data_IF_956427549846
#
_entry.id   IF_956427549846
#
_cell.length_a   1.000
_cell.length_b   1.000
_cell.length_c   1.000
_cell.angle_alpha   90.00
_cell.angle_beta   90.00
_cell.angle_gamma   90.00
#
_symmetry.space_group_name_H-M   'P 1'
#
loop_
_entity.id
_entity.type
_entity.pdbx_description
1 polymer ?
#
# COMPACT_ATOMS: atom_id res chain seq x y z
N UNK A 1 -4.17 9.70 6.07
CA UNK A 1 -3.56 8.07 5.65
C UNK A 1 -4.21 8.38 3.93
N UNK A 2 -2.99 8.06 3.43
CA UNK A 2 -3.31 8.53 2.02
C UNK A 2 -4.60 7.16 1.43
N UNK A 3 -5.38 7.73 1.09
CA UNK A 3 -6.54 6.52 0.45
C UNK A 3 -5.82 5.67 -0.08
N UNK A 4 -4.57 5.71 -0.57
CA UNK A 4 -4.25 4.41 -1.51
C UNK A 4 -3.11 3.36 -1.11
N UNK A 5 -3.00 3.97 0.18
CA UNK A 5 -2.34 3.00 1.56
C UNK A 5 -3.63 2.51 2.33
N UNK A 6 -4.77 3.14 2.41
CA UNK A 6 -5.55 2.33 3.05
C UNK A 6 -6.66 1.24 2.29
N UNK A 7 -6.41 1.49 0.91
CA UNK A 7 -6.93 0.11 0.52
C UNK A 7 -5.54 -1.13 0.47
N UNK A 8 -4.52 -0.61 -0.12
CA UNK A 8 -3.48 -1.65 0.08
C UNK A 8 -3.44 -2.63 1.23
N UNK A 9 -3.70 -1.64 2.45
CA UNK A 9 -3.85 -2.42 3.64
C UNK A 9 -5.11 -3.18 4.28
N UNK A 10 -5.96 -2.71 3.50
CA UNK A 10 -7.31 -3.67 3.31
C UNK A 10 -6.97 -4.87 2.35
N UNK A 11 -6.27 -4.98 1.55
CA UNK A 11 -5.70 -5.84 1.02
C UNK A 11 -5.02 -6.59 1.79
N UNK A 12 -3.68 -6.52 2.04
CA UNK A 12 -3.13 -7.19 3.19
C UNK A 12 -3.74 -8.31 4.06
N UNK A 13 -4.72 -7.28 4.75
CA UNK A 13 -5.31 -8.00 5.78
C UNK A 13 -6.29 -9.24 4.89
N UNK A 14 -7.15 -8.85 3.68
CA UNK A 14 -8.25 -9.77 3.38
C UNK A 14 -7.05 -11.28 3.01
N UNK A 15 -5.99 -10.81 2.44
CA UNK A 15 -5.13 -12.05 2.00
C UNK A 15 -4.53 -12.91 3.17
N UNK A 16 -4.65 -12.05 4.56
CA UNK A 16 -3.69 -12.53 5.27
C UNK A 16 -5.04 -13.59 5.85
N UNK A 17 -6.34 -13.21 6.37
CA UNK A 17 -7.20 -14.10 6.65
C UNK A 17 -7.79 -14.88 5.61
N UNK A 18 -7.66 -15.07 4.36
CA UNK A 18 -8.03 -15.92 3.58
C UNK A 18 -7.08 -17.05 3.26
N UNK A 19 -5.90 -16.51 3.02
CA UNK A 19 -4.67 -17.24 3.56
C UNK A 19 -4.45 -18.37 4.47
N UNK A 20 -4.51 -18.07 6.03
CA UNK A 20 -4.66 -18.40 7.55
C UNK A 20 -5.56 -19.31 7.46
N UNK A 21 -7.41 -19.20 6.94
CA UNK A 21 -8.39 -20.04 6.61
C UNK A 21 -8.15 -20.94 5.74
N UNK A 22 -7.19 -21.43 5.21
CA UNK A 22 -7.10 -22.37 4.30
C UNK A 22 -5.93 -23.71 5.05
N UNK A 23 -5.17 -23.12 6.40
CA UNK A 23 -4.82 -24.07 7.04
C UNK A 23 -5.28 -24.14 8.33
N UNK A 24 -6.29 -23.48 8.98
CA UNK A 24 -6.97 -23.62 10.31
C UNK A 24 -8.44 -24.12 9.78
N UNK A 25 -8.67 -25.01 9.73
CA UNK A 25 -10.45 -25.82 9.69
C UNK A 25 -11.50 -25.11 10.41
N UNK A 26 -11.05 -23.75 11.47
CA UNK A 26 -12.12 -23.22 12.39
C UNK A 26 -12.07 -22.24 12.33
N UNK A 27 -13.40 -22.02 11.92
CA UNK A 27 -14.40 -20.73 11.24
C UNK A 27 -14.79 -19.40 12.17
N UNK A 28 -13.74 -19.67 13.15
CA UNK A 28 -13.91 -18.48 14.40
C UNK A 28 -12.68 -17.77 14.54
N UNK A 29 -11.89 -17.13 13.34
CA UNK A 29 -11.27 -15.56 13.92
C UNK A 29 -12.05 -14.52 13.14
N UNK A 30 -13.13 -14.44 14.20
CA UNK A 30 -13.83 -12.89 14.38
C UNK A 30 -12.73 -12.23 15.25
N UNK A 31 -12.47 -11.53 14.19
CA UNK A 31 -11.50 -10.27 14.81
C UNK A 31 -11.33 -8.88 14.13
N UNK A 32 -11.75 -7.82 13.93
CA UNK A 32 -11.98 -6.82 12.86
C UNK A 32 -11.27 -5.90 13.84
N UNK A 33 -10.95 -6.39 15.19
CA UNK A 33 -9.89 -5.14 15.87
C UNK A 33 -8.72 -5.37 16.02
N UNK A 34 -8.01 -6.75 15.62
CA UNK A 34 -6.58 -6.99 15.55
C UNK A 34 -6.12 -7.05 13.75
N UNK A 35 -6.14 -5.92 13.32
CA UNK A 35 -5.74 -6.24 11.94
C UNK A 35 -4.27 -6.55 11.55
N UNK A 36 -3.72 -5.53 12.42
CA UNK A 36 -2.21 -5.58 12.49
C UNK A 36 -1.44 -7.18 13.03
N UNK A 37 -2.16 -7.49 14.32
CA UNK A 37 -1.73 -8.79 14.47
C UNK A 37 -1.66 -9.80 13.59
N UNK A 38 -2.94 -9.56 13.03
CA UNK A 38 -3.13 -10.79 12.08
C UNK A 38 -2.43 -10.86 11.03
N UNK A 39 -2.01 -9.34 10.16
CA UNK A 39 -0.98 -9.13 9.26
C UNK A 39 0.97 -9.95 9.87
N UNK A 40 0.57 -9.45 11.29
CA UNK A 40 2.14 -9.84 11.74
C UNK A 40 1.98 -11.32 11.79
N UNK A 41 1.02 -12.25 12.35
CA UNK A 41 1.22 -13.28 12.49
C UNK A 41 0.95 -14.20 11.06
N UNK A 42 0.08 -14.05 10.31
CA UNK A 42 0.71 -14.38 8.77
C UNK A 42 1.71 -14.09 8.28
N UNK A 43 2.82 -12.76 8.29
CA UNK A 43 4.15 -12.87 8.04
C UNK A 43 5.24 -13.53 8.87
N UNK A 44 4.42 -13.81 10.00
CA UNK A 44 5.78 -14.87 11.37
C UNK A 44 5.69 -16.09 10.36
N UNK A 45 4.58 -16.58 9.85
CA UNK A 45 4.03 -17.75 9.18
C UNK A 45 4.93 -18.38 8.17
N UNK A 46 4.41 -17.41 6.96
CA UNK A 46 4.63 -17.31 5.78
C UNK A 46 5.81 -16.43 5.24
N UNK A 47 5.93 -15.58 5.56
CA UNK A 47 6.58 -14.15 4.97
C UNK A 47 6.22 -13.15 5.17
N UNK A 48 6.80 -11.65 4.42
CA UNK A 48 6.14 -10.41 4.04
C UNK A 48 5.08 -10.52 2.83
N UNK A 49 3.91 -9.65 2.62
CA UNK A 49 2.91 -9.38 2.11
C UNK A 49 3.20 -8.69 1.20
N UNK A 50 3.76 -9.41 -0.15
CA UNK A 50 4.20 -8.35 -1.28
C UNK A 50 3.58 -8.21 -2.31
N UNK A 51 2.73 -7.28 -2.51
CA UNK A 51 1.59 -6.60 -3.14
C UNK A 51 2.51 -6.09 -4.50
N UNK A 52 2.48 -6.22 -5.86
CA UNK A 52 2.73 -6.25 -7.03
C UNK A 52 1.73 -4.97 -7.71
N UNK A 53 2.23 -5.00 -8.73
CA UNK A 53 1.28 -3.50 -9.61
C UNK A 53 1.19 -4.54 -10.57
N UNK A 54 0.34 -5.26 -10.77
CA UNK A 54 -0.21 -5.96 -12.36
C UNK A 54 -0.36 -5.33 -13.34
N UNK A 55 0.27 -6.18 -14.69
CA UNK A 55 0.02 -5.97 -16.39
C UNK A 55 -1.72 -5.35 -16.31
N UNK A 56 -1.70 -4.16 -16.95
CA UNK A 56 -2.74 -3.51 -17.25
C UNK A 56 -3.92 -3.99 -17.83
N UNK A 57 -5.11 -3.72 -17.24
CA UNK A 57 -6.36 -4.15 -17.21
C UNK A 57 -6.46 -5.48 -16.02
N UNK A 58 -5.51 -6.15 -15.26
CA UNK A 58 -5.64 -7.07 -13.89
C UNK A 58 -5.68 -6.39 -12.66
N UNK A 59 -6.35 -5.74 -12.82
CA UNK A 59 -6.77 -5.12 -11.56
C UNK A 59 -5.27 -3.95 -10.63
N UNK A 60 -5.63 -3.14 -10.00
CA UNK A 60 -4.34 -2.23 -9.15
C UNK A 60 -3.71 -3.28 -8.56
N UNK A 61 -3.86 -4.02 -7.72
CA UNK A 61 -3.06 -4.65 -6.70
C UNK A 61 -3.12 -6.29 -7.20
N UNK A 62 -1.46 -7.17 -7.31
CA UNK A 62 -1.64 -8.24 -7.11
C UNK A 62 -0.75 -8.95 -6.06
N UNK A 63 -1.15 -9.96 -5.67
CA UNK A 63 -0.84 -10.28 -5.11
C UNK A 63 -0.34 -12.07 -4.68
N UNK A 64 1.01 -12.59 -5.24
CA UNK A 64 1.71 -13.55 -5.98
C UNK A 64 1.64 -14.89 -5.18
N UNK A 65 1.07 -16.05 -5.24
CA UNK A 65 0.53 -16.94 -4.64
C UNK A 65 2.32 -18.26 -4.27
N UNK A 66 3.21 -17.74 -5.18
CA UNK A 66 4.43 -18.39 -4.82
C UNK A 66 4.73 -18.96 -3.77
N UNK A 67 4.83 -17.72 -3.24
CA UNK A 67 5.88 -18.03 -1.94
C UNK A 67 4.82 -19.19 -0.65
N UNK A 68 3.73 -18.85 -0.44
CA UNK A 68 2.77 -20.04 0.02
C UNK A 68 3.00 -21.36 -0.39
N UNK A 69 3.08 -21.67 -1.85
CA UNK A 69 3.52 -22.72 -2.61
C UNK A 69 3.77 -24.01 -1.67
N UNK A 70 5.23 -23.31 -1.25
CA UNK A 70 6.47 -23.69 -0.39
C UNK A 70 5.78 -23.99 0.51
N UNK A 71 5.23 -23.68 1.15
CA UNK A 71 4.97 -23.74 3.08
C UNK A 71 3.37 -24.46 2.97
N UNK A 72 2.25 -24.14 1.83
CA UNK A 72 0.74 -24.91 2.13
C UNK A 72 1.04 -26.42 1.83
N UNK A 73 2.29 -26.53 0.70
CA UNK A 73 2.81 -27.65 -0.32
C UNK A 73 1.40 -27.99 -1.54
N UNK A 74 1.03 -26.68 -1.81
CA UNK A 74 -0.52 -26.89 -2.56
C UNK A 74 0.42 -26.36 -4.23
N UNK A 75 -0.55 -26.80 -5.17
CA UNK A 75 -0.21 -25.54 -6.18
C UNK A 75 -1.08 -24.35 -6.16
N UNK A 76 -0.07 -23.37 -6.38
CA UNK A 76 -0.11 -21.70 -6.52
C UNK A 76 -1.45 -21.62 -7.33
N UNK A 77 -1.49 -22.05 -8.59
CA UNK A 77 -3.06 -21.45 -8.93
C UNK A 77 -4.05 -21.99 -8.19
N UNK A 78 -4.27 -22.98 -7.63
CA UNK A 78 -4.96 -23.44 -6.62
C UNK A 78 -5.25 -22.73 -5.08
N UNK A 79 -3.55 -22.67 -4.68
CA UNK A 79 -3.86 -21.28 -3.55
C UNK A 79 -4.42 -19.86 -3.69
N UNK A 80 -4.07 -19.73 -5.05
CA UNK A 80 -4.97 -18.37 -5.74
C UNK A 80 -6.57 -18.57 -5.62
N UNK A 81 -6.78 -19.37 -6.23
CA UNK A 81 -8.32 -19.54 -6.32
C UNK A 81 -9.22 -19.85 -5.24
N UNK A 82 -8.47 -20.56 -4.08
CA UNK A 82 -8.98 -20.83 -2.86
C UNK A 82 -9.26 -19.56 -2.02
N UNK A 83 -7.85 -18.78 -2.14
CA UNK A 83 -7.51 -17.21 -1.66
C UNK A 83 -8.54 -16.21 -2.35
N UNK A 84 -8.55 -16.20 -3.56
CA UNK A 84 -9.47 -15.25 -4.29
C UNK A 84 -11.14 -15.36 -3.66
N UNK A 85 -11.52 -16.60 -3.45
CA UNK A 85 -12.69 -16.96 -3.20
C UNK A 85 -13.19 -16.55 -1.91
N UNK A 86 -12.30 -16.60 -1.32
CA UNK A 86 -12.11 -16.42 0.04
C UNK A 86 -12.30 -14.66 0.88
N UNK A 87 -11.60 -14.36 0.10
CA UNK A 87 -11.14 -12.60 -0.26
C UNK A 87 -12.51 -12.07 -0.49
N UNK A 88 -13.29 -12.26 -1.78
CA UNK A 88 -14.49 -12.11 -2.43
C UNK A 88 -15.68 -12.20 -1.58
N UNK A 89 -15.62 -13.12 -0.71
CA UNK A 89 -16.70 -13.16 0.10
C UNK A 89 -16.28 -12.04 1.25
N UNK A 90 -15.04 -11.88 1.90
CA UNK A 90 -14.78 -11.28 2.90
C UNK A 90 -14.60 -9.59 2.06
N UNK A 91 -15.05 -9.38 1.29
CA UNK A 91 -13.94 -7.85 0.71
C UNK A 91 -15.52 -6.63 0.80
N UNK A 92 -14.87 -6.01 1.65
CA UNK A 92 -15.83 -4.66 2.07
C UNK A 92 -16.04 -4.10 0.74
N UNK A 93 -16.19 -2.45 0.74
CA UNK A 93 -16.64 -1.34 0.26
C UNK A 93 -15.65 -1.66 -0.51
N UNK A 94 -14.36 -1.19 0.38
CA UNK A 94 -13.03 -1.22 -0.87
C UNK A 94 -12.54 -1.52 -2.30
N UNK A 95 -13.55 -2.90 -2.29
CA UNK A 95 -13.18 -3.62 -3.78
C UNK A 95 -14.39 -4.10 -4.76
N UNK A 96 -13.99 -3.21 -5.80
CA UNK A 96 -15.21 -4.00 -6.82
C UNK A 96 -15.48 -5.68 -7.02
N UNK A 97 -14.00 -5.70 -7.02
CA UNK A 97 -14.15 -7.50 -6.81
C UNK A 97 -12.19 -8.08 -6.73
N UNK A 98 -12.45 -9.34 -6.06
CA UNK A 98 -11.31 -9.96 -6.10
C UNK A 98 -10.98 -11.10 -6.83
N UNK A 99 -10.43 -11.29 -7.62
CA UNK A 99 -10.24 -12.91 -8.78
C UNK A 99 -8.53 -13.38 -8.95
N UNK A 100 -9.00 -14.75 -9.49
CA UNK A 100 -7.90 -15.24 -9.14
C UNK A 100 -7.37 -15.34 -11.12
N UNK A 101 -6.23 -15.49 -11.03
CA UNK A 101 -6.01 -15.11 -12.80
C UNK A 101 -4.48 -15.74 -12.66
N UNK A 102 -4.19 -17.14 -12.77
CA UNK A 102 -3.37 -18.80 -12.34
C UNK A 102 -2.71 -18.17 -11.21
N UNK A 103 -1.53 -18.47 -10.77
CA UNK A 103 -0.90 -18.25 -9.66
C UNK A 103 -0.74 -16.85 -8.76
N UNK A 104 -2.00 -15.87 -8.92
CA UNK A 104 -1.87 -14.35 -8.70
C UNK A 104 -3.18 -14.25 -8.47
N UNK A 105 -3.89 -13.04 -6.69
CA UNK A 105 -4.55 -12.85 -6.41
C UNK A 105 -4.86 -11.44 -7.30
N UNK A 106 -5.56 -10.98 -7.81
CA UNK A 106 -5.66 -9.79 -8.75
C UNK A 106 -7.06 -8.48 -7.87
N UNK A 107 -6.84 -7.98 -7.12
CA UNK A 107 -7.67 -6.69 -6.07
C UNK A 107 -7.93 -5.63 -7.05
N UNK A 108 -9.35 -5.64 -7.81
CA UNK A 108 -9.63 -4.41 -8.27
C UNK A 108 -10.65 -3.41 -7.18
N UNK A 109 -9.91 -2.11 -7.30
CA UNK A 109 -10.51 -1.41 -6.41
C UNK A 109 -11.94 -0.60 -6.96
N UNK A 110 -13.14 -0.09 -5.87
CA UNK A 110 -13.90 0.41 -6.25
C UNK A 110 -13.76 1.68 -6.43
N UNK A 111 -13.89 2.54 -7.45
CA UNK A 111 -13.40 3.71 -8.14
C UNK A 111 -14.28 4.58 -7.39
N UNK A 112 -15.33 4.43 -7.16
CA UNK A 112 -16.86 5.32 -6.58
C UNK A 112 -15.77 5.66 -5.13
N UNK A 113 -15.65 4.65 -4.28
CA UNK A 113 -15.70 4.38 -2.98
C UNK A 113 -14.07 5.47 -3.18
N UNK A 114 -13.20 5.50 -3.43
CA UNK A 114 -11.71 6.10 -3.66
C UNK A 114 -12.09 7.46 -3.80
N UNK A 115 -12.68 7.64 -5.06
CA UNK A 115 -12.73 8.89 -5.25
C UNK A 115 -13.80 9.99 -4.11
N UNK A 116 -14.98 9.19 -3.21
CA UNK A 116 -15.53 9.62 -2.07
C UNK A 116 -14.67 9.21 -0.95
N UNK A 117 -13.28 8.91 -1.01
CA UNK A 117 -12.87 9.09 0.70
C UNK A 117 -11.56 9.74 0.35
N UNK A 118 -10.81 9.86 -1.24
CA UNK A 118 -10.05 10.92 -1.19
C UNK A 118 -10.74 12.33 -1.47
N UNK A 119 -11.69 12.61 -2.03
CA UNK A 119 -12.70 14.03 -2.22
C UNK A 119 -12.58 14.32 -0.81
N UNK A 120 -13.07 13.62 0.55
CA UNK A 120 -13.32 13.96 1.76
C UNK A 120 -12.07 14.30 2.36
N UNK A 121 -10.98 13.53 2.43
CA UNK A 121 -10.00 13.73 2.98
C UNK A 121 -8.88 14.89 2.61
N UNK A 122 -9.64 15.38 1.11
CA UNK A 122 -8.69 16.10 0.53
C UNK A 122 -9.46 17.87 1.09
N UNK A 123 -10.61 17.49 1.03
CA UNK A 123 -11.69 18.63 1.82
C UNK A 123 -11.51 18.58 3.48
N UNK A 124 -11.10 17.53 4.23
CA UNK A 124 -10.98 17.57 5.50
C UNK A 124 -9.52 18.35 5.70
N UNK A 125 -8.40 17.41 4.93
CA UNK A 125 -6.77 17.74 5.58
C UNK A 125 -6.24 19.26 4.49
N UNK A 126 -7.26 19.38 3.71
CA UNK A 126 -6.85 20.89 3.02
C UNK A 126 -5.15 21.37 2.50
N UNK A 127 -4.43 21.68 3.08
CA UNK A 127 -3.00 22.27 2.93
C UNK A 127 -2.41 20.99 3.67
N UNK A 128 -3.51 20.59 4.56
CA UNK A 128 -2.53 19.06 5.07
C UNK A 128 -2.41 17.71 4.36
N UNK A 129 -3.17 17.74 3.28
CA UNK A 129 -3.70 16.66 2.28
C UNK A 129 -2.18 16.17 1.78
N UNK A 130 -1.99 14.63 2.21
CA UNK A 130 -0.71 13.85 2.00
C UNK A 130 0.67 14.27 2.64
N UNK A 131 0.39 15.27 3.47
CA UNK A 131 1.19 15.57 4.64
C UNK A 131 1.52 14.06 4.98
N UNK A 132 3.13 14.01 5.62
CA UNK A 132 3.72 12.56 6.20
C UNK A 132 3.48 12.81 7.86
N UNK A 133 3.88 11.43 8.48
CA UNK A 133 3.85 11.73 9.40
C UNK A 133 5.22 11.50 10.14
N UNK A 134 5.07 13.11 11.44
CA UNK A 134 6.36 13.25 12.22
C UNK A 134 7.27 12.11 12.28
N UNK A 135 8.34 12.47 11.62
CA UNK A 135 9.91 11.52 11.69
C UNK A 135 10.95 11.91 12.99
N UNK A 136 11.52 11.18 13.23
CA UNK A 136 12.15 11.75 14.28
C UNK A 136 13.93 11.83 13.77
N UNK A 137 13.71 11.62 12.64
CA UNK A 137 14.88 12.23 11.78
C UNK A 137 15.26 13.20 11.76
N UNK A 138 16.60 14.05 11.80
CA UNK A 138 17.25 15.08 11.06
C UNK A 138 17.87 15.35 9.83
N UNK A 139 17.47 15.59 9.38
CA UNK A 139 17.66 15.90 7.86
C UNK A 139 18.60 17.38 7.81
N UNK A 140 19.97 17.43 7.65
CA UNK A 140 20.84 19.12 7.07
C UNK A 140 20.90 18.91 5.47
N UNK A 141 20.13 19.68 4.80
CA UNK A 141 19.89 20.07 3.51
C UNK A 141 20.69 21.15 3.66
N UNK A 142 21.86 21.36 2.52
CA UNK A 142 22.69 22.32 2.38
C UNK A 142 22.11 22.47 0.65
N UNK A 143 22.31 23.53 0.18
CA UNK A 143 21.81 23.53 -0.95
C UNK A 143 22.12 25.16 -1.60
N UNK A 144 22.15 25.57 -3.02
CA UNK A 144 22.54 27.29 -3.31
C UNK A 144 24.25 26.97 -3.16
N UNK A 145 24.77 27.44 -2.17
CA UNK A 145 26.17 27.38 -2.04
C UNK A 145 27.29 28.35 -2.66
N UNK A 146 26.73 29.13 -3.38
CA UNK A 146 26.98 30.00 -4.56
C UNK A 146 27.93 31.23 -4.27
N UNK A 147 28.83 31.05 -4.84
CA UNK A 147 30.74 32.02 -4.55
C UNK A 147 30.05 33.30 -4.10
N UNK A 148 29.98 34.29 -3.09
CA UNK A 148 29.59 35.46 -3.18
C UNK A 148 30.10 36.59 -4.31
N UNK A 149 30.87 36.31 -4.95
CA UNK A 149 31.72 36.80 -6.16
C UNK A 149 31.20 37.50 -7.63
N UNK A 150 29.56 37.12 -7.51
CA UNK A 150 28.83 37.76 -8.63
C UNK A 150 27.53 37.60 -8.49
N UNK A 151 26.99 37.97 -9.22
CA UNK A 151 25.09 37.89 -9.21
C UNK A 151 24.59 36.82 -9.07
N UNK A 152 23.43 36.16 -8.56
CA UNK A 152 22.39 35.31 -9.37
C UNK A 152 21.94 35.49 -10.23
N UNK A 153 22.48 34.91 -11.23
CA UNK A 153 21.58 34.56 -12.53
C UNK A 153 20.86 33.13 -12.72
N UNK A 154 19.95 33.36 -14.26
CA UNK A 154 19.07 32.23 -14.08
C UNK A 154 20.09 30.71 -14.37
N UNK A 155 21.21 30.62 -14.65
CA UNK A 155 21.91 29.64 -14.74
C UNK A 155 22.13 29.07 -13.24
N UNK A 156 22.19 29.89 -12.62
CA UNK A 156 22.29 29.68 -11.25
C UNK A 156 21.52 29.54 -9.82
N UNK A 157 20.50 28.96 -11.06
CA UNK A 157 19.21 29.28 -9.99
C UNK A 157 18.37 28.39 -9.92
N UNK A 158 18.82 27.25 -10.64
CA UNK A 158 18.82 25.41 -10.25
C UNK A 158 18.73 24.92 -9.40
N UNK A 159 19.86 25.21 -8.20
CA UNK A 159 20.53 24.80 -7.10
C UNK A 159 19.76 25.28 -6.18
N UNK A 160 19.57 26.62 -6.10
CA UNK A 160 18.39 27.09 -5.02
C UNK A 160 17.27 26.58 -5.51
N UNK A 161 16.70 26.76 -6.35
CA UNK A 161 15.08 25.95 -6.67
C UNK A 161 15.01 24.25 -6.48
N UNK A 162 15.96 23.80 -6.28
CA UNK A 162 15.75 22.14 -6.26
C UNK A 162 15.92 22.13 -5.11
N UNK A 163 17.17 22.54 -4.47
CA UNK A 163 17.12 22.62 -2.43
C UNK A 163 16.13 23.22 -2.21
N UNK A 164 15.06 24.16 -2.68
CA UNK A 164 13.90 25.10 -1.50
C UNK A 164 12.91 24.04 -1.72
N UNK A 165 12.81 23.98 -3.60
CA UNK A 165 11.65 22.67 -3.44
C UNK A 165 12.11 21.18 -2.58
N UNK A 166 13.09 20.57 -2.40
CA UNK A 166 13.45 19.45 -1.21
C UNK A 166 13.23 19.51 0.13
N UNK A 167 13.67 21.01 0.45
CA UNK A 167 12.91 20.97 2.05
C UNK A 167 12.25 21.15 1.99
N UNK A 168 11.12 21.95 0.80
CA UNK A 168 9.09 22.10 1.39
C UNK A 168 8.69 20.48 1.74
N UNK A 169 9.55 19.50 0.29
CA UNK A 169 8.97 18.59 0.53
C UNK A 169 9.36 17.63 1.46
N UNK A 170 10.80 17.71 1.89
CA UNK A 170 10.69 17.14 3.31
C UNK A 170 9.93 17.54 4.42
N UNK A 171 10.22 18.60 4.63
CA UNK A 171 9.20 19.50 6.18
C UNK A 171 7.88 18.97 5.61
N UNK A 172 7.24 18.78 4.64
CA UNK A 172 5.76 18.26 4.27
C UNK A 172 5.94 16.58 4.99
N UNK A 173 6.64 16.07 4.14
CA UNK A 173 6.55 14.50 4.47
C UNK A 173 6.96 14.23 5.98
N UNK A 174 7.38 14.81 7.06
CA UNK A 174 7.07 14.30 8.30
C UNK A 174 8.39 15.02 8.87
#
# INVERSE_FOLDING_TARGET
MNPIAKFKKDAEIIISLSALGLEIRDKNIDTEDKKEEIIKFFEERFGKIELETPPAGLGEFAYPCFSLAKKLKKNPVFIAEEIAKLAEERKGESFEKIVASGPYVNFYINSEKIAEITIRAILDEKENFGKGEKKKEKIILEHTSANPNGPLHVGRARNPMIGDTLARILRFAG
#
